data_IF_347389828905
#
_entry.id   IF_347389828905
#
_cell.length_a   1.000
_cell.length_b   1.000
_cell.length_c   1.000
_cell.angle_alpha   90.00
_cell.angle_beta   90.00
_cell.angle_gamma   90.00
#
_symmetry.space_group_name_H-M   'P 1'
#
loop_
_entity.id
_entity.type
_entity.pdbx_description
1 polymer ?
#
# COMPACT_ATOMS: atom_id res chain seq x y z
N UNK A 1 -17.80 -0.59 -7.13
CA UNK A 1 -17.56 -0.16 -6.06
C UNK A 1 -16.71 -1.42 -5.26
N UNK A 2 -15.79 -1.86 -5.02
CA UNK A 2 -14.96 -2.80 -4.93
C UNK A 2 -15.15 -2.79 -3.25
N UNK A 3 -15.17 -3.77 -2.29
CA UNK A 3 -15.20 -3.89 -0.97
C UNK A 3 -14.09 -2.98 -0.17
N UNK A 4 -12.81 -3.62 -1.80
CA UNK A 4 -11.08 -3.39 -1.02
C UNK A 4 -11.05 -1.98 -0.79
N UNK A 5 -11.00 -1.20 -1.85
CA UNK A 5 -10.76 0.43 -1.85
C UNK A 5 -10.81 0.79 -0.17
N UNK A 6 -11.74 0.46 0.60
CA UNK A 6 -12.41 0.91 1.72
C UNK A 6 -11.89 0.13 2.80
N UNK A 7 -11.45 -0.85 2.48
CA UNK A 7 -10.71 -1.48 3.74
C UNK A 7 -9.01 -1.28 3.78
N UNK A 8 -8.23 -0.87 2.53
CA UNK A 8 -6.97 -0.58 2.62
C UNK A 8 -7.02 0.80 3.05
N UNK A 9 -8.53 1.90 3.33
CA UNK A 9 -7.96 3.19 4.24
C UNK A 9 -8.05 2.99 5.18
N UNK A 10 -9.04 1.91 5.96
CA UNK A 10 -9.20 1.70 7.37
C UNK A 10 -8.10 0.91 8.06
N UNK A 11 -7.31 0.00 6.83
CA UNK A 11 -6.18 -0.31 7.93
C UNK A 11 -5.14 0.33 7.50
N UNK A 12 -5.03 1.49 6.40
CA UNK A 12 -4.31 2.36 7.10
C UNK A 12 -4.15 3.26 7.76
N UNK A 13 -5.34 3.91 8.60
CA UNK A 13 -6.17 4.30 9.08
C UNK A 13 -5.54 4.28 10.99
N UNK A 14 -5.71 2.67 10.80
CA UNK A 14 -5.71 1.60 11.70
C UNK A 14 -3.87 1.42 12.27
N UNK A 15 -2.98 1.81 11.51
CA UNK A 15 -1.82 1.62 11.45
C UNK A 15 -0.92 3.11 11.74
N UNK A 16 -1.90 3.57 11.16
CA UNK A 16 -1.70 5.59 11.56
C UNK A 16 -1.86 5.51 12.80
N UNK A 17 -3.05 5.30 13.35
CA UNK A 17 -3.60 5.53 15.12
C UNK A 17 -2.72 4.74 16.18
N UNK A 18 -2.20 3.49 15.50
CA UNK A 18 -1.66 2.29 16.48
C UNK A 18 -0.28 2.64 16.95
N UNK A 19 0.63 3.68 15.55
CA UNK A 19 2.14 3.86 15.71
C UNK A 19 1.90 5.40 15.81
N UNK A 20 1.00 5.90 15.95
CA UNK A 20 0.87 7.46 16.11
C UNK A 20 1.76 8.24 17.51
N UNK A 21 1.34 7.33 18.43
CA UNK A 21 2.14 7.60 19.81
C UNK A 21 3.61 7.39 20.13
N UNK A 22 3.89 6.98 18.94
CA UNK A 22 5.36 6.33 19.15
C UNK A 22 6.27 7.15 17.87
N UNK A 23 5.46 7.19 16.79
CA UNK A 23 6.18 8.32 15.50
C UNK A 23 5.58 9.63 15.20
N UNK A 24 4.54 9.81 16.35
CA UNK A 24 3.86 11.17 15.67
C UNK A 24 3.15 10.63 14.34
N UNK A 25 1.68 11.90 14.17
CA UNK A 25 0.96 11.57 13.05
C UNK A 25 1.86 11.76 11.24
N UNK A 26 2.48 12.19 11.09
CA UNK A 26 3.28 12.27 10.27
C UNK A 26 3.94 11.22 9.89
N UNK A 27 4.59 10.78 10.27
CA UNK A 27 5.16 9.34 10.29
C UNK A 27 4.37 8.35 10.45
N UNK A 28 3.55 8.13 11.26
CA UNK A 28 2.74 7.08 11.28
C UNK A 28 1.51 7.09 9.99
N UNK A 29 1.52 7.94 9.48
CA UNK A 29 1.17 7.77 8.56
C UNK A 29 1.74 7.66 6.87
N UNK A 30 2.83 8.39 7.23
CA UNK A 30 3.98 7.66 5.90
C UNK A 30 4.11 5.86 6.07
N UNK A 31 4.38 5.82 7.21
CA UNK A 31 4.42 4.35 7.66
C UNK A 31 3.11 3.57 7.22
N UNK A 32 2.17 3.72 7.14
CA UNK A 32 1.23 3.03 6.88
C UNK A 32 0.99 3.12 5.45
N UNK A 33 1.35 3.87 4.77
CA UNK A 33 0.98 3.80 3.06
C UNK A 33 2.16 3.11 2.69
N UNK A 34 3.49 3.17 3.17
CA UNK A 34 4.27 2.77 2.66
C UNK A 34 4.45 0.90 3.03
N UNK A 35 3.54 0.70 3.67
CA UNK A 35 3.48 -0.94 3.82
C UNK A 35 2.27 -1.39 3.19
N UNK A 36 1.23 -0.33 2.53
CA UNK A 36 0.32 -1.13 1.49
C UNK A 36 0.88 -0.65 0.20
N UNK A 37 1.48 0.16 -0.25
CA UNK A 37 2.44 0.23 -1.22
C UNK A 37 3.17 -0.78 -1.55
N UNK A 38 4.01 -1.65 -1.05
CA UNK A 38 5.18 -2.52 -0.73
C UNK A 38 4.21 -3.62 -0.77
N UNK A 39 2.58 -4.00 -0.14
CA UNK A 39 1.62 -5.11 -0.52
C UNK A 39 1.28 -5.42 -2.27
N UNK A 40 1.23 -3.51 -2.75
CA UNK A 40 0.83 -3.69 -4.28
C UNK A 40 2.16 -4.18 -4.89
N UNK A 41 3.18 -3.83 -4.73
CA UNK A 41 4.58 -3.87 -5.38
C UNK A 41 4.45 -5.67 -5.30
N UNK A 42 4.10 -6.00 -4.23
CA UNK A 42 4.07 -7.55 -3.86
C UNK A 42 3.59 -8.44 -4.84
N UNK A 43 2.38 -8.02 -5.25
CA UNK A 43 1.02 -8.51 -6.20
C UNK A 43 1.40 -8.05 -7.25
N UNK A 44 2.14 -7.51 -7.86
CA UNK A 44 2.43 -7.37 -9.17
C UNK A 44 3.64 -8.05 -9.65
N UNK A 45 4.55 -8.27 -8.81
CA UNK A 45 5.58 -9.58 -9.12
C UNK A 45 5.37 -10.30 -9.14
N UNK A 46 4.25 -11.00 -8.19
CA UNK A 46 3.46 -12.16 -7.54
C UNK A 46 2.53 -12.13 -9.22
N UNK A 47 2.16 -11.59 -9.47
CA UNK A 47 1.25 -11.36 -10.92
C UNK A 47 2.66 -11.49 -12.09
N UNK A 48 3.29 -10.86 -12.27
CA UNK A 48 4.65 -11.11 -13.23
C UNK A 48 5.30 -12.40 -13.21
N UNK A 49 5.20 -12.88 -12.14
CA UNK A 49 5.85 -14.11 -12.03
C UNK A 49 5.13 -14.97 -12.27
N UNK A 50 3.74 -15.17 -12.05
CA UNK A 50 3.02 -16.26 -12.68
C UNK A 50 2.26 -15.94 -14.35
N UNK A 51 3.10 -15.20 -14.41
CA UNK A 51 2.50 -15.15 -16.25
C UNK A 51 3.96 -15.09 -16.99
N UNK A 52 5.30 -15.54 -16.02
CA UNK A 52 6.37 -16.02 -16.74
C UNK A 52 6.42 -17.39 -16.39
N UNK A 53 5.07 -18.11 -16.22
CA UNK A 53 5.40 -19.43 -15.87
C UNK A 53 6.02 -19.58 -14.74
N UNK A 54 6.23 -18.83 -13.69
CA UNK A 54 6.69 -19.02 -12.05
C UNK A 54 5.65 -20.21 -11.41
N UNK A 55 6.77 -21.02 -10.82
CA UNK A 55 6.19 -21.90 -9.95
C UNK A 55 6.51 -21.89 -8.22
N UNK A 56 5.77 -22.11 -7.43
CA UNK A 56 5.65 -21.88 -6.08
C UNK A 56 7.48 -22.88 -5.61
N UNK A 57 8.24 -22.04 -5.07
CA UNK A 57 9.43 -22.64 -4.90
C UNK A 57 10.63 -22.52 -5.61
N UNK A 58 10.30 -22.17 -6.71
CA UNK A 58 11.44 -21.57 -7.89
C UNK A 58 11.87 -20.16 -7.75
N UNK A 59 13.14 -20.03 -7.64
CA UNK A 59 13.16 -18.04 -7.64
C UNK A 59 12.16 -17.48 -8.40
N UNK A 60 12.14 -16.36 -8.02
CA UNK A 60 10.84 -15.43 -8.66
C UNK A 60 11.92 -14.86 -9.75
N UNK A 61 11.31 -15.32 -10.87
CA UNK A 61 11.97 -14.66 -12.47
C UNK A 61 11.56 -13.15 -12.57
N UNK A 62 11.25 -12.07 -11.24
CA UNK A 62 11.20 -10.74 -11.73
C UNK A 62 12.50 -9.98 -11.59
N UNK A 63 12.60 -8.98 -11.62
CA UNK A 63 13.27 -7.96 -10.81
C UNK A 63 12.59 -6.97 -10.07
N UNK A 64 13.96 -6.84 -8.85
CA UNK A 64 13.29 -5.77 -7.55
C UNK A 64 12.48 -4.98 -8.31
N UNK A 65 12.83 -3.96 -9.13
CA UNK A 65 12.17 -3.21 -9.91
C UNK A 65 11.14 -2.72 -10.65
N UNK A 66 10.70 -4.66 -11.06
CA UNK A 66 9.97 -4.24 -12.24
C UNK A 66 8.37 -4.26 -11.27
N UNK A 67 7.56 -4.85 -10.12
CA UNK A 67 6.71 -4.65 -9.44
C UNK A 67 6.43 -3.13 -8.71
N UNK A 68 7.39 -2.23 -9.17
CA UNK A 68 7.04 -0.80 -9.17
C UNK A 68 6.47 0.16 -10.23
N UNK A 69 6.93 -0.51 -11.23
CA UNK A 69 6.49 0.34 -12.83
C UNK A 69 5.73 -0.74 -13.45
N UNK A 70 5.40 -1.79 -13.50
CA UNK A 70 4.78 -2.75 -14.15
C UNK A 70 3.83 -3.30 -13.99
N UNK A 71 2.64 -4.26 -14.34
CA UNK A 71 1.22 -4.79 -13.77
C UNK A 71 0.52 -3.29 -13.21
N UNK A 72 0.68 -2.28 -12.56
CA UNK A 72 -0.42 -1.54 -12.41
C UNK A 72 -1.58 -1.56 -13.05
N UNK A 73 -2.53 -1.90 -12.60
CA UNK A 73 -3.81 -1.61 -12.44
C UNK A 73 -4.56 0.10 -12.20
N UNK A 74 -5.70 0.41 -12.49
CA UNK A 74 -6.20 1.63 -11.83
C UNK A 74 -6.61 1.31 -10.80
N UNK A 75 -7.36 0.15 -10.29
CA UNK A 75 -7.47 -0.46 -8.97
C UNK A 75 -6.64 -0.43 -7.94
N UNK A 76 -5.45 -0.53 -8.43
CA UNK A 76 -4.47 -0.81 -7.54
C UNK A 76 -3.88 0.34 -7.16
N UNK A 77 -4.05 1.02 -8.41
CA UNK A 77 -3.09 2.52 -8.10
C UNK A 77 -4.52 3.65 -7.19
N UNK A 78 -5.31 3.11 -6.80
CA UNK A 78 -6.59 3.30 -6.03
C UNK A 78 -6.14 3.25 -4.32
N UNK A 79 -6.01 1.93 -4.57
CA UNK A 79 -5.79 1.14 -3.54
C UNK A 79 -4.55 2.00 -2.50
N UNK A 80 -3.64 2.83 -3.52
CA UNK A 80 -2.67 3.15 -2.89
C UNK A 80 -3.20 4.43 -2.61
N UNK A 81 -3.89 5.30 -3.36
CA UNK A 81 -3.94 6.77 -3.58
C UNK A 81 -5.15 6.99 -2.09
N UNK A 82 -6.49 6.16 -2.34
CA UNK A 82 -7.02 6.61 -1.20
C UNK A 82 -6.50 6.24 0.39
N UNK A 83 -5.53 5.40 0.86
CA UNK A 83 -4.79 5.41 1.95
C UNK A 83 -3.90 7.04 1.92
N UNK A 84 -3.51 7.38 1.25
CA UNK A 84 -2.19 8.48 1.13
C UNK A 84 -3.02 9.66 1.65
N UNK A 85 -4.53 9.98 0.97
CA UNK A 85 -5.69 10.55 1.17
C UNK A 85 -6.17 10.72 2.53
N UNK A 86 -6.64 9.81 2.69
CA UNK A 86 -7.43 9.52 4.45
C UNK A 86 -6.47 9.79 5.49
N UNK A 87 -5.07 9.12 5.28
CA UNK A 87 -3.96 9.49 6.04
C UNK A 87 -3.80 10.99 6.35
N UNK A 88 -3.24 11.41 5.24
CA UNK A 88 -3.18 12.80 4.64
C UNK A 88 -4.21 13.51 5.77
N UNK A 89 -5.61 13.64 5.33
CA UNK A 89 -6.67 14.24 5.95
C UNK A 89 -6.22 13.62 7.76
N UNK A 90 -6.81 12.74 8.19
CA UNK A 90 -6.41 12.06 9.81
C UNK A 90 -5.13 13.50 10.02
N UNK A 91 -3.84 13.45 9.62
CA UNK A 91 -2.74 14.55 9.64
C UNK A 91 -3.60 15.94 9.87
N UNK A 92 -3.95 16.25 8.97
CA UNK A 92 -4.50 17.67 9.23
C UNK A 92 -5.22 18.21 10.03
N UNK A 93 -6.60 17.08 9.98
CA UNK A 93 -7.51 17.36 11.31
C UNK A 93 -6.81 17.36 12.96
N UNK A 94 -5.83 16.69 12.77
CA UNK A 94 -5.00 16.74 13.77
C UNK A 94 -4.08 17.74 14.38
N UNK A 95 -3.82 18.48 13.41
CA UNK A 95 -3.06 19.50 13.00
C UNK A 95 -3.59 20.95 13.97
N UNK A 96 -4.82 21.07 12.99
CA UNK A 96 -5.76 21.93 13.17
C UNK A 96 -6.49 21.59 14.95
N UNK A 97 -6.41 20.83 15.42
CA UNK A 97 -7.06 20.26 16.76
C UNK A 97 -6.28 21.04 17.74
#
# INVERSE_FOLDING_TARGET
MNRTHLEHVLIALAIQLALWPLLGPIAAGAVAVALLLGREIGQHEYRLGLERGWQWGDPLPVRWHEGVWRGWTRDSAIDVAAPVGATSLAVLIACLM
#
